data_IF_979537501680
#
_entry.id   IF_979537501680
#
_cell.length_a   1.000
_cell.length_b   1.000
_cell.length_c   1.000
_cell.angle_alpha   90.00
_cell.angle_beta   90.00
_cell.angle_gamma   90.00
#
_symmetry.space_group_name_H-M   'P 1'
#
loop_
_entity.id
_entity.type
_entity.pdbx_description
1 polymer ?
#
# COMPACT_ATOMS: atom_id res chain seq x y z
N UNK A 1 2.11 -4.54 12.34
CA UNK A 1 1.88 -4.65 10.98
C UNK A 1 2.67 -5.06 10.45
N UNK A 2 2.87 -6.02 9.56
CA UNK A 2 4.26 -6.10 8.36
C UNK A 2 4.00 -4.59 6.94
N UNK A 3 4.86 -4.59 6.59
CA UNK A 3 5.17 -3.78 5.10
C UNK A 3 3.93 -3.53 4.14
N UNK A 4 3.96 -4.95 3.93
CA UNK A 4 3.02 -5.81 2.65
C UNK A 4 1.57 -5.45 3.21
N UNK A 5 1.42 -5.81 4.20
CA UNK A 5 -0.06 -5.49 5.33
C UNK A 5 -0.47 -4.07 5.27
N UNK A 6 0.31 -3.88 5.60
CA UNK A 6 0.30 -2.22 5.58
C UNK A 6 -0.74 -1.22 4.18
N UNK A 7 0.62 -2.31 2.89
CA UNK A 7 0.65 -1.31 1.80
C UNK A 7 -0.88 -1.64 1.31
N UNK A 8 -1.31 -3.28 1.42
CA UNK A 8 -2.98 -3.64 1.24
C UNK A 8 -3.36 -2.83 1.78
N UNK A 9 -3.56 -2.30 2.90
CA UNK A 9 -4.72 -1.70 3.63
C UNK A 9 -5.13 -0.24 2.92
N UNK A 10 -3.38 0.20 2.83
CA UNK A 10 -3.57 1.98 2.23
C UNK A 10 -4.34 1.54 0.93
N UNK A 11 -3.92 0.71 -0.05
CA UNK A 11 -4.09 0.72 -1.09
C UNK A 11 -6.24 0.38 -1.35
N UNK A 12 -6.60 -0.65 -0.53
CA UNK A 12 -8.13 -0.31 -0.22
C UNK A 12 -8.89 0.75 0.20
N UNK A 13 -8.03 2.12 0.84
CA UNK A 13 -8.23 3.17 1.66
C UNK A 13 -8.54 3.94 0.38
N UNK A 14 -7.12 3.91 -0.73
CA UNK A 14 -7.78 4.67 -1.83
C UNK A 14 -8.62 4.67 -2.77
N UNK A 15 -9.10 3.27 -2.35
CA UNK A 15 -10.38 2.92 -3.69
C UNK A 15 -10.36 1.96 -4.55
N UNK A 16 -10.77 1.68 -5.46
CA UNK A 16 -10.54 0.74 -6.39
C UNK A 16 -9.69 1.49 -7.74
N UNK A 17 -10.35 2.80 -7.65
CA UNK A 17 -9.39 3.41 -9.39
C UNK A 17 -8.06 3.75 -8.92
N UNK A 18 -7.79 4.68 -7.78
CA UNK A 18 -6.71 5.05 -7.45
C UNK A 18 -5.82 3.79 -6.95
N UNK A 19 -6.19 2.90 -6.35
CA UNK A 19 -5.86 1.52 -6.13
C UNK A 19 -4.73 0.70 -7.31
N UNK A 20 -6.20 0.96 -8.19
CA UNK A 20 -5.69 -0.17 -9.37
C UNK A 20 -4.44 0.88 -10.39
N UNK A 21 -4.76 2.05 -10.53
CA UNK A 21 -3.53 3.17 -11.16
C UNK A 21 -2.57 3.04 -10.18
N UNK A 22 -1.95 2.60 -9.17
CA UNK A 22 -0.73 2.28 -8.57
C UNK A 22 -0.22 1.06 -8.41
N UNK A 23 -1.45 -0.03 -8.73
CA UNK A 23 -0.97 -1.60 -9.04
C UNK A 23 -0.25 -2.12 -10.58
N UNK A 24 -0.92 -0.97 -11.19
CA UNK A 24 -0.59 -0.84 -13.14
C UNK A 24 0.89 -0.40 -13.05
N UNK A 25 1.32 0.33 -11.63
CA UNK A 25 3.01 0.54 -12.05
C UNK A 25 4.10 -0.19 -11.47
N UNK A 26 3.36 -1.38 -10.89
CA UNK A 26 4.42 -2.40 -10.49
C UNK A 26 4.98 -3.60 -11.03
N UNK A 27 6.05 -3.95 -10.56
CA UNK A 27 6.23 -5.20 -11.26
C UNK A 27 5.10 -6.35 -11.19
N UNK A 28 5.21 -7.37 -12.33
CA UNK A 28 4.52 -8.79 -11.78
C UNK A 28 4.48 -9.44 -10.50
N UNK A 29 5.53 -9.53 -9.27
CA UNK A 29 6.11 -9.98 -8.29
C UNK A 29 5.88 -9.06 -7.63
N UNK A 30 5.42 -7.80 -7.57
CA UNK A 30 5.19 -6.81 -6.58
C UNK A 30 3.58 -6.68 -6.36
N UNK A 31 3.13 -7.15 -7.45
CA UNK A 31 1.45 -7.33 -8.23
C UNK A 31 0.53 -8.08 -7.50
N UNK A 32 1.03 -9.89 -7.54
CA UNK A 32 1.20 -10.85 -7.33
C UNK A 32 0.99 -11.12 -5.10
N UNK A 33 2.31 -10.45 -4.41
CA UNK A 33 2.57 -10.34 -3.39
C UNK A 33 1.39 -9.58 -2.86
N UNK A 34 0.99 -8.34 -3.42
CA UNK A 34 -0.32 -7.05 -2.71
C UNK A 34 -1.30 -7.55 -3.36
N UNK A 35 -1.64 -8.08 -4.49
CA UNK A 35 -3.28 -8.92 -4.44
C UNK A 35 -3.20 -10.17 -4.11
N UNK A 36 -2.35 -11.05 -3.17
CA UNK A 36 -2.50 -11.84 -2.36
C UNK A 36 -2.93 -11.47 -1.37
N UNK A 37 -2.12 -10.35 -0.55
CA UNK A 37 -2.29 -9.75 0.60
C UNK A 37 -3.69 -9.32 0.90
N UNK A 38 -3.99 -8.49 -0.15
CA UNK A 38 -5.22 -7.97 -0.25
C UNK A 38 -6.94 -8.76 -0.16
N UNK A 39 -6.23 -9.88 -0.66
CA UNK A 39 -7.29 -11.29 -0.58
C UNK A 39 -6.87 -12.05 0.60
N UNK A 40 -6.43 -11.67 1.34
CA UNK A 40 -5.88 -12.64 2.64
C UNK A 40 -6.46 -10.98 3.76
N UNK A 41 -6.79 -10.34 3.75
CA UNK A 41 -6.82 -8.66 4.81
C UNK A 41 -8.27 -9.81 5.11
N UNK A 42 -8.92 -9.79 6.38
CA UNK A 42 -9.81 -10.20 6.65
C UNK A 42 -10.46 -8.51 7.01
N UNK A 43 -11.81 -8.34 7.92
CA UNK A 43 -12.75 -6.69 7.91
C UNK A 43 -11.67 -6.35 8.90
N UNK A 44 -10.95 -5.60 9.12
CA UNK A 44 -10.01 -4.79 9.59
C UNK A 44 -10.61 -3.74 10.41
N UNK A 45 -10.19 -3.52 11.95
CA UNK A 45 -10.97 -2.41 12.71
C UNK A 45 -11.10 -0.83 12.16
N UNK A 46 -11.35 0.42 12.26
CA UNK A 46 -11.51 1.14 11.90
C UNK A 46 -10.15 2.02 12.42
N UNK A 47 -10.15 1.51 14.09
CA UNK A 47 -8.79 1.73 14.25
C UNK A 47 -7.61 1.46 13.58
N UNK A 48 -7.20 0.32 13.09
CA UNK A 48 -6.24 -0.58 11.71
C UNK A 48 -6.46 0.47 10.99
N UNK A 49 -7.30 0.78 10.19
CA UNK A 49 -7.28 2.08 8.81
C UNK A 49 -6.87 3.18 9.56
N UNK A 50 -7.21 3.66 10.52
CA UNK A 50 -7.05 4.69 10.64
C UNK A 50 -5.35 5.33 11.11
N UNK A 51 -5.00 3.72 11.39
CA UNK A 51 -3.83 4.33 11.98
C UNK A 51 -2.63 3.89 10.80
N UNK A 52 -3.22 3.35 9.78
CA UNK A 52 -2.38 3.05 8.54
C UNK A 52 -1.95 4.30 7.93
N UNK A 53 -3.06 4.98 7.86
CA UNK A 53 -3.66 6.39 7.06
C UNK A 53 -2.56 7.33 7.60
N UNK A 54 -2.68 7.61 9.19
CA UNK A 54 -1.58 8.65 9.86
C UNK A 54 -0.11 8.11 9.86
N UNK A 55 0.15 6.88 8.99
CA UNK A 55 1.48 6.56 9.28
C UNK A 55 2.36 6.90 7.26
N UNK A 56 0.86 6.73 6.73
CA UNK A 56 1.40 6.51 5.14
C UNK A 56 1.50 8.50 4.98
N UNK A 57 0.84 9.49 6.02
CA UNK A 57 1.12 11.46 6.11
C UNK A 57 1.96 11.07 6.58
N UNK A 58 2.76 10.75 7.80
CA UNK A 58 3.79 10.78 8.11
C UNK A 58 4.73 10.68 7.32
N UNK A 59 4.87 9.76 6.69
CA UNK A 59 6.02 9.31 5.44
C UNK A 59 5.95 10.46 3.91
N UNK A 60 4.78 11.53 4.51
CA UNK A 60 4.43 12.68 3.66
C UNK A 60 3.44 12.53 2.29
N UNK A 61 2.55 11.42 2.27
CA UNK A 61 0.88 11.21 1.68
C UNK A 61 0.51 12.13 1.55
N UNK A 62 -0.12 12.74 0.26
CA UNK A 62 -0.98 13.69 0.56
C UNK A 62 -1.77 13.09 -1.03
N UNK A 63 -3.55 13.40 -0.58
CA UNK A 63 -4.74 12.98 -1.21
C UNK A 63 -4.20 13.48 -2.58
N UNK A 64 -3.71 14.43 -3.35
CA UNK A 64 -3.52 14.49 -4.65
C UNK A 64 -1.85 14.08 -5.39
N UNK A 65 -1.16 13.38 -4.40
CA UNK A 65 -0.20 12.83 -5.01
C UNK A 65 -0.56 11.66 -6.04
N UNK A 66 0.06 11.99 -7.58
CA UNK A 66 -0.02 10.81 -8.47
C UNK A 66 0.16 9.81 -8.07
N UNK A 67 0.24 8.80 -8.92
CA UNK A 67 0.41 7.05 -8.57
C UNK A 67 1.88 6.52 -7.77
N UNK A 68 2.43 7.09 -9.01
CA UNK A 68 4.15 6.56 -8.91
C UNK A 68 4.49 7.45 -7.89
N UNK A 69 4.12 8.40 -7.14
CA UNK A 69 4.80 9.47 -6.47
C UNK A 69 4.31 8.59 -5.12
N UNK A 70 2.88 7.89 -4.91
CA UNK A 70 2.21 6.96 -4.05
C UNK A 70 2.77 5.78 -3.80
N UNK A 71 3.49 4.89 -5.33
CA UNK A 71 4.21 3.56 -5.29
C UNK A 71 5.46 4.17 -4.30
N UNK A 72 6.26 5.17 -4.63
CA UNK A 72 7.62 5.31 -4.38
C UNK A 72 7.25 5.44 -2.43
N UNK A 73 6.01 6.18 -2.00
CA UNK A 73 6.24 6.32 -0.49
C UNK A 73 5.80 4.86 0.03
N UNK A 74 5.23 3.99 -0.36
CA UNK A 74 5.04 2.26 -0.32
C UNK A 74 6.09 1.38 -0.16
N UNK A 75 6.76 1.51 -1.18
CA UNK A 75 8.71 1.30 -1.28
C UNK A 75 9.52 1.75 -0.22
N UNK A 76 9.53 2.97 0.53
CA UNK A 76 9.49 3.19 1.56
C UNK A 76 9.44 2.44 2.92
N UNK A 77 8.54 1.71 3.04
CA UNK A 77 8.16 0.73 3.92
C UNK A 77 9.26 -0.78 3.62
N UNK A 78 9.73 -0.67 2.83
CA UNK A 78 10.85 -1.77 2.43
C UNK A 78 12.35 -1.07 1.96
N UNK A 79 12.75 -0.20 2.19
CA UNK A 79 13.95 0.30 2.52
C UNK A 79 14.01 1.26 1.03
N UNK A 80 12.81 1.72 -0.16
CA UNK A 80 13.41 2.15 -1.41
C UNK A 80 13.35 0.68 -2.27
N UNK A 81 13.17 -0.67 -1.78
CA UNK A 81 13.50 -1.66 -2.68
C UNK A 81 11.64 -1.88 -3.05
N UNK A 82 11.65 -3.21 -3.74
CA UNK A 82 10.62 -3.56 -4.50
C UNK A 82 9.83 -4.14 -3.38
N UNK A 83 8.46 -4.02 -3.26
CA UNK A 83 7.47 -4.50 -2.67
C UNK A 83 7.60 -5.99 -2.53
N UNK A 84 7.52 -7.01 -1.78
CA UNK A 84 7.62 -7.92 -1.49
C UNK A 84 7.17 -8.97 -0.08
N UNK A 85 7.26 -10.03 -0.07
CA UNK A 85 7.03 -10.89 1.42
C UNK A 85 8.10 -10.87 2.41
N UNK A 86 9.30 -10.14 2.01
CA UNK A 86 10.46 -10.37 2.82
C UNK A 86 10.31 -8.99 3.08
N UNK A 87 9.71 -8.22 3.86
CA UNK A 87 9.59 -7.13 4.37
C UNK A 87 9.81 -6.59 5.89
#
# INVERSE_FOLDING_TARGET
MTPLHKVAIFLMLMGREKGQRIIALMDNDEIKAVVAEIRSLAVLSQAGKASVRAEFKELGYDEQMNPAAVLTLMRFLFNGSKISHKG
#
